data_IF_047283493214
#
_entry.id   IF_047283493214
#
_cell.length_a   1.000
_cell.length_b   1.000
_cell.length_c   1.000
_cell.angle_alpha   90.00
_cell.angle_beta   90.00
_cell.angle_gamma   90.00
#
_symmetry.space_group_name_H-M   'P 1'
#
loop_
_entity.id
_entity.type
_entity.pdbx_description
1 polymer ?
#
# COMPACT_ATOMS: atom_id res chain seq x y z
N UNK A 1 -7.52 -3.76 5.90
CA UNK A 1 -6.71 -2.42 5.13
C UNK A 1 -8.35 -2.04 5.38
N UNK A 2 -7.80 -0.42 5.97
CA UNK A 2 -8.82 0.18 6.24
C UNK A 2 -9.50 0.62 5.23
N UNK A 3 -11.03 0.35 5.14
CA UNK A 3 -11.56 0.75 3.63
C UNK A 3 -12.28 2.55 3.79
N UNK A 4 -12.05 3.20 4.81
CA UNK A 4 -12.47 4.38 5.12
C UNK A 4 -11.89 5.26 4.04
N UNK A 5 -10.67 5.15 3.80
CA UNK A 5 -9.54 5.63 3.01
C UNK A 5 -10.48 6.13 1.44
N UNK A 6 -10.67 7.17 0.78
CA UNK A 6 -10.88 7.61 -0.95
C UNK A 6 -9.79 6.93 -1.49
N UNK A 7 -8.72 7.35 -0.73
CA UNK A 7 -7.08 6.93 -1.57
C UNK A 7 -7.40 5.62 -2.67
N UNK A 8 -7.59 4.44 -1.94
CA UNK A 8 -7.57 3.25 -3.09
C UNK A 8 -8.98 3.37 -3.69
N UNK A 9 -10.21 3.97 -3.67
CA UNK A 9 -11.08 4.02 -4.35
C UNK A 9 -10.79 5.23 -5.23
N UNK A 10 -9.81 6.33 -5.51
CA UNK A 10 -9.40 6.76 -6.12
C UNK A 10 -8.65 5.98 -7.65
N UNK A 11 -7.54 5.36 -6.64
CA UNK A 11 -6.56 4.88 -7.38
C UNK A 11 -7.07 3.72 -8.57
N UNK A 12 -8.15 2.86 -7.78
CA UNK A 12 -8.91 2.35 -8.63
C UNK A 12 -9.62 2.51 -9.66
N UNK A 13 -9.80 3.86 -9.97
CA UNK A 13 -10.41 4.43 -10.96
C UNK A 13 -9.24 4.76 -12.35
N UNK A 14 -8.14 4.44 -11.64
CA UNK A 14 -7.17 5.06 -12.44
C UNK A 14 -6.95 4.07 -13.01
N UNK A 15 -7.16 2.22 -12.69
CA UNK A 15 -6.54 1.03 -13.27
C UNK A 15 -7.40 0.78 -14.28
N UNK A 16 -7.28 0.38 -15.52
CA UNK A 16 -7.45 -0.74 -16.72
C UNK A 16 -9.00 -0.79 -16.25
N UNK A 17 -9.46 -0.67 -17.35
CA UNK A 17 -11.36 -1.47 -17.57
C UNK A 17 -11.42 -2.84 -16.73
N UNK A 18 -12.09 -2.94 -16.31
CA UNK A 18 -12.18 -4.24 -15.49
C UNK A 18 -11.49 -4.94 -14.46
N UNK A 19 -10.78 -4.07 -14.00
CA UNK A 19 -9.53 -4.72 -12.96
C UNK A 19 -9.99 -3.80 -11.91
N UNK A 20 -10.54 -4.61 -10.44
CA UNK A 20 -10.62 -4.37 -9.03
C UNK A 20 -9.81 -4.58 -8.49
N UNK A 21 -9.79 -3.92 -7.66
CA UNK A 21 -8.58 -4.27 -6.18
C UNK A 21 -8.94 -5.00 -5.49
N UNK A 22 -10.19 -5.13 -5.38
CA UNK A 22 -10.74 -6.35 -4.85
C UNK A 22 -10.54 -7.96 -5.08
N UNK A 23 -10.46 -7.85 -6.35
CA UNK A 23 -9.72 -9.17 -6.90
C UNK A 23 -8.32 -9.73 -7.15
N UNK A 24 -7.80 -8.80 -6.85
CA UNK A 24 -6.29 -8.67 -6.06
C UNK A 24 -6.17 -9.96 -4.44
N UNK A 25 -4.93 -10.74 -4.86
CA UNK A 25 -4.40 -11.75 -3.38
C UNK A 25 -3.51 -10.35 -3.49
N UNK A 26 -3.87 -10.32 -1.58
CA UNK A 26 -2.87 -9.49 -0.86
C UNK A 26 -2.22 -10.03 -0.29
N UNK A 27 -0.76 -9.63 -0.52
CA UNK A 27 0.46 -10.49 0.34
C UNK A 27 0.95 -9.65 0.87
N UNK A 28 1.74 -9.53 2.21
CA UNK A 28 2.16 -9.02 3.27
C UNK A 28 3.94 -9.14 3.01
N UNK A 29 4.60 -7.95 2.62
CA UNK A 29 6.06 -8.39 2.27
C UNK A 29 6.64 -7.76 3.64
N UNK A 30 6.25 -6.77 3.98
CA UNK A 30 7.29 -6.64 5.33
C UNK A 30 6.67 -5.57 5.96
N UNK A 31 7.21 -5.21 6.78
CA UNK A 31 7.06 -3.38 7.77
C UNK A 31 8.53 -3.18 8.09
N UNK A 32 8.43 -1.97 7.83
CA UNK A 32 9.70 -1.00 7.58
C UNK A 32 9.79 0.02 8.63
N UNK A 33 10.77 0.20 9.93
CA UNK A 33 11.02 0.83 11.29
C UNK A 33 11.85 1.94 10.51
N UNK A 34 11.45 3.20 9.94
CA UNK A 34 12.34 4.63 9.91
C UNK A 34 12.56 5.03 11.34
N UNK A 35 13.64 5.36 11.56
CA UNK A 35 13.98 6.01 13.32
C UNK A 35 14.52 7.11 13.16
N UNK A 36 15.50 7.96 11.81
CA UNK A 36 15.69 9.07 11.77
C UNK A 36 15.75 8.90 10.49
N UNK A 37 14.86 9.87 9.44
CA UNK A 37 14.84 10.35 8.41
C UNK A 37 15.09 11.36 7.94
N UNK A 38 15.87 12.49 6.48
CA UNK A 38 16.25 13.77 6.14
C UNK A 38 14.74 14.30 6.13
N UNK A 39 13.73 13.59 5.83
CA UNK A 39 12.20 14.18 5.70
C UNK A 39 11.34 14.23 6.88
N UNK A 40 12.08 13.74 7.79
CA UNK A 40 11.33 13.21 9.13
C UNK A 40 12.32 13.00 10.12
N UNK A 41 12.20 13.86 11.28
CA UNK A 41 12.39 13.81 12.42
C UNK A 41 12.17 12.98 13.52
N UNK A 42 10.61 12.37 13.54
CA UNK A 42 10.33 11.40 14.20
C UNK A 42 9.90 10.22 13.44
N UNK A 43 10.13 8.94 13.95
CA UNK A 43 9.91 7.62 13.89
C UNK A 43 8.55 7.22 13.16
N UNK A 44 8.34 6.56 12.06
CA UNK A 44 7.50 6.28 11.64
C UNK A 44 7.97 4.25 11.25
N UNK A 45 6.40 3.78 10.72
CA UNK A 45 5.92 2.68 10.05
C UNK A 45 5.73 2.69 8.87
N UNK A 46 6.56 1.85 7.76
CA UNK A 46 5.94 1.71 6.67
C UNK A 46 5.68 0.21 6.81
N UNK A 47 4.36 -0.30 6.28
CA UNK A 47 3.51 -1.68 5.57
C UNK A 47 3.60 -1.62 4.61
N UNK A 48 4.40 -2.72 3.61
CA UNK A 48 4.42 -2.67 2.21
C UNK A 48 3.56 -4.21 1.97
N UNK A 49 2.62 -3.66 1.36
CA UNK A 49 1.82 -4.82 0.82
C UNK A 49 1.98 -5.06 -0.80
N UNK A 50 1.81 -6.33 -1.39
CA UNK A 50 1.59 -6.42 -2.84
C UNK A 50 0.73 -7.10 -3.27
N UNK A 51 -0.05 -6.85 -4.02
CA UNK A 51 -0.97 -7.21 -4.97
C UNK A 51 -0.78 -8.17 -6.23
N UNK A 52 -1.19 -9.05 -6.22
CA UNK A 52 -1.37 -10.27 -7.07
C UNK A 52 -2.34 -10.40 -7.83
N UNK A 53 -2.07 -10.97 -9.11
CA UNK A 53 -2.78 -10.87 -9.57
C UNK A 53 -3.46 -12.56 -9.36
N UNK A 54 -4.99 -12.29 -9.34
CA UNK A 54 -5.82 -13.56 -8.72
C UNK A 54 -5.61 -14.84 -9.85
N UNK A 55 -5.03 -15.29 -10.68
CA UNK A 55 -4.78 -16.27 -11.21
C UNK A 55 -3.07 -16.70 -11.08
N UNK A 56 -2.50 -15.93 -11.64
CA UNK A 56 -1.27 -16.24 -11.61
C UNK A 56 0.08 -15.66 -10.61
N UNK A 57 -0.84 -15.31 -9.64
CA UNK A 57 -0.05 -14.75 -8.43
C UNK A 57 1.53 -13.97 -8.55
N UNK A 58 1.18 -13.39 -9.75
CA UNK A 58 2.52 -12.71 -9.97
C UNK A 58 2.20 -11.07 -9.93
N UNK A 59 3.22 -10.78 -8.99
CA UNK A 59 2.93 -9.11 -8.42
C UNK A 59 3.07 -8.02 -9.55
N UNK A 60 1.61 -7.20 -9.47
CA UNK A 60 1.21 -6.48 -10.43
C UNK A 60 1.34 -4.94 -9.87
N UNK A 61 1.09 -4.69 -8.11
CA UNK A 61 1.12 -3.64 -7.86
C UNK A 61 1.40 -3.55 -6.07
N UNK A 62 1.58 -2.83 -6.04
CA UNK A 62 1.54 -2.30 -4.35
C UNK A 62 1.16 -1.37 -3.61
N UNK A 63 1.09 -1.79 -2.43
CA UNK A 63 0.63 -0.63 -1.52
C UNK A 63 1.25 -0.89 -0.27
N UNK A 64 1.75 0.62 0.09
CA UNK A 64 3.04 0.65 1.01
C UNK A 64 1.70 2.05 2.00
N UNK A 65 1.48 1.80 3.72
CA UNK A 65 0.81 2.25 4.14
C UNK A 65 1.94 2.99 5.35
N UNK A 66 1.88 4.16 5.41
CA UNK A 66 2.92 4.56 6.82
C UNK A 66 1.91 4.97 7.89
N UNK A 67 2.51 4.92 8.96
CA UNK A 67 1.94 5.03 10.19
C UNK A 67 2.81 5.96 11.16
N UNK A 68 2.42 6.43 11.99
CA UNK A 68 2.92 6.78 13.19
C UNK A 68 3.43 6.18 14.11
N UNK A 69 4.25 6.46 15.09
CA UNK A 69 4.68 5.57 16.47
C UNK A 69 3.86 4.79 17.09
N UNK A 70 2.48 6.05 17.18
CA UNK A 70 1.40 5.83 17.92
C UNK A 70 0.36 5.15 17.19
N UNK A 71 0.58 4.51 15.91
CA UNK A 71 0.10 3.95 15.00
C UNK A 71 -1.18 4.40 14.22
N UNK A 72 -1.06 5.69 14.47
CA UNK A 72 -2.23 6.63 13.35
C UNK A 72 -1.82 6.64 11.94
N UNK A 73 -2.38 6.74 11.10
CA UNK A 73 -2.47 6.70 9.48
C UNK A 73 -1.57 7.89 9.01
N UNK A 74 -0.22 7.66 8.56
CA UNK A 74 0.37 8.72 8.44
C UNK A 74 0.21 9.58 6.59
N UNK A 75 0.40 8.23 5.56
CA UNK A 75 0.14 8.79 4.42
C UNK A 75 0.36 7.03 3.91
N UNK A 76 0.21 7.18 2.37
CA UNK A 76 -0.18 5.70 1.80
C UNK A 76 0.34 6.03 0.17
N UNK A 77 0.69 4.67 -0.16
CA UNK A 77 1.67 4.87 -1.39
C UNK A 77 0.87 3.51 -2.25
N UNK A 78 0.18 4.32 -3.79
CA UNK A 78 -0.08 2.95 -4.58
C UNK A 78 0.76 2.88 -5.77
N UNK A 79 1.52 1.79 -6.44
CA UNK A 79 1.88 1.71 -7.77
C UNK A 79 1.82 0.27 -8.14
N UNK A 80 2.47 0.66 -9.26
CA UNK A 80 2.59 -0.96 -10.72
C UNK A 80 4.33 -0.94 -10.39
N UNK A 81 4.22 -2.12 -10.26
CA UNK A 81 5.31 -2.83 -10.47
C UNK A 81 6.10 -2.75 -12.00
N UNK A 82 7.58 -2.58 -12.09
CA UNK A 82 7.86 -2.83 -13.17
C UNK A 82 8.34 -3.87 -13.59
#
# INVERSE_FOLDING_TARGET
LNSDSNFLKEEEEKLPNDIKLKDFSIRYKCTELFLNNHDRIYPFFRVCLELLHPETQIQQYYYDVEYTIDGELSDEYFGMYK
#
